data_IF_507811325570
#
_entry.id   IF_507811325570
#
_cell.length_a   1.000
_cell.length_b   1.000
_cell.length_c   1.000
_cell.angle_alpha   90.00
_cell.angle_beta   90.00
_cell.angle_gamma   90.00
#
_symmetry.space_group_name_H-M   'P 1'
#
loop_
_entity.id
_entity.type
_entity.pdbx_description
1 polymer ?
#
# COMPACT_ATOMS: atom_id res chain seq x y z
N UNK A 1 -17.02 4.34 16.90
CA UNK A 1 -17.09 4.79 18.35
C UNK A 1 -18.72 4.79 18.20
N UNK A 2 -18.87 5.73 18.48
CA UNK A 2 -20.83 5.65 18.34
C UNK A 2 -21.42 3.98 17.86
N UNK A 3 -20.91 3.69 17.49
CA UNK A 3 -21.91 2.66 16.93
C UNK A 3 -21.51 1.63 17.96
N UNK A 4 -20.15 1.45 18.57
CA UNK A 4 -20.49 0.54 19.41
C UNK A 4 -21.03 1.17 21.16
N UNK A 5 -21.11 2.10 21.12
CA UNK A 5 -21.95 2.58 22.42
C UNK A 5 -23.75 2.22 22.14
N UNK A 6 -23.58 2.53 20.80
CA UNK A 6 -25.29 2.33 20.29
C UNK A 6 -25.64 0.55 20.57
N UNK A 7 -24.20 -0.10 20.08
CA UNK A 7 -24.66 -1.66 20.26
C UNK A 7 -24.45 -2.28 22.24
N UNK A 8 -23.87 -1.66 22.73
CA UNK A 8 -23.61 -2.16 24.31
C UNK A 8 -25.18 -1.46 24.92
N UNK A 9 -25.79 -0.31 24.52
CA UNK A 9 -27.16 0.20 25.09
C UNK A 9 -28.25 -1.16 24.60
N UNK A 10 -28.74 -1.19 23.12
CA UNK A 10 -29.26 -2.11 22.34
C UNK A 10 -29.21 -3.39 23.27
N UNK A 11 -28.30 -4.01 23.92
CA UNK A 11 -27.65 -5.28 24.55
C UNK A 11 -28.11 -5.02 25.98
N UNK A 12 -28.60 -3.89 26.65
CA UNK A 12 -28.39 -3.33 27.82
C UNK A 12 -27.65 -3.88 28.61
N UNK A 13 -25.95 -3.37 28.07
CA UNK A 13 -24.69 -3.54 28.96
C UNK A 13 -24.65 -2.24 29.32
N UNK A 14 -24.71 -2.42 30.47
CA UNK A 14 -23.74 -1.38 32.18
C UNK A 14 -22.71 -1.15 31.65
N UNK A 15 -22.16 0.26 31.14
CA UNK A 15 -20.90 0.33 31.22
C UNK A 15 -20.55 1.58 32.46
N UNK A 16 -21.29 2.12 33.18
CA UNK A 16 -21.40 2.73 34.02
C UNK A 16 -20.45 2.57 35.11
N UNK A 17 -18.89 3.18 35.36
CA UNK A 17 -18.01 2.76 36.43
C UNK A 17 -18.45 3.37 38.01
N UNK A 18 -18.32 2.47 39.05
CA UNK A 18 -18.83 2.36 39.89
C UNK A 18 -17.44 2.98 41.08
N UNK A 19 -17.47 4.29 40.93
CA UNK A 19 -16.38 4.86 41.69
C UNK A 19 -14.77 5.54 41.05
N UNK A 20 -14.29 5.85 41.66
CA UNK A 20 -13.09 6.40 41.26
C UNK A 20 -11.92 5.52 40.30
N UNK A 21 -10.97 5.95 39.81
CA UNK A 21 -10.08 4.82 39.01
C UNK A 21 -9.13 4.48 39.87
N UNK A 22 -8.43 5.29 41.12
CA UNK A 22 -7.94 5.06 41.90
C UNK A 22 -6.13 5.56 41.10
N UNK A 23 -5.13 5.78 41.71
CA UNK A 23 -3.50 5.52 40.65
C UNK A 23 -3.36 4.43 39.93
N UNK A 24 -3.08 4.86 38.48
CA UNK A 24 -2.69 4.02 37.91
C UNK A 24 -1.05 2.90 38.11
N UNK A 25 -0.77 3.55 38.96
CA UNK A 25 0.75 2.45 39.95
C UNK A 25 0.23 2.10 40.56
N UNK A 26 -0.91 1.70 41.08
CA UNK A 26 -1.73 0.93 42.19
C UNK A 26 -1.45 -0.64 42.00
N UNK A 27 -0.44 -1.14 42.90
CA UNK A 27 -0.49 -2.15 42.94
C UNK A 27 -1.14 -3.74 44.67
N UNK A 28 -1.59 -4.24 43.71
CA UNK A 28 -1.55 -4.95 42.66
C UNK A 28 -2.69 -3.79 41.60
N UNK A 29 -2.77 -3.78 40.39
CA UNK A 29 -3.51 -2.82 39.82
C UNK A 29 -5.12 -3.42 40.09
N UNK A 30 -6.26 -2.74 39.97
CA UNK A 30 -7.69 -3.53 40.13
C UNK A 30 -8.14 -3.13 38.36
N UNK A 31 -8.32 -3.96 37.41
CA UNK A 31 -8.63 -3.51 35.87
C UNK A 31 -10.52 -2.84 36.19
N UNK A 32 -10.83 -2.38 35.17
CA UNK A 32 -12.02 -2.55 34.81
C UNK A 32 -13.07 -3.61 34.60
N UNK A 33 -13.84 -4.00 35.11
CA UNK A 33 -14.37 -5.56 34.42
C UNK A 33 -14.92 -5.24 33.09
N UNK A 34 -16.13 -4.11 32.91
CA UNK A 34 -16.39 -3.43 31.56
C UNK A 34 -15.99 -3.44 30.65
N UNK A 35 -14.96 -3.51 30.82
CA UNK A 35 -13.52 -3.07 29.02
C UNK A 35 -13.65 -4.06 28.58
N UNK A 36 -13.89 -5.32 29.34
CA UNK A 36 -13.43 -6.60 28.25
C UNK A 36 -14.93 -6.37 27.01
N UNK A 37 -16.07 -5.87 27.56
CA UNK A 37 -17.79 -6.24 26.93
C UNK A 37 -17.51 -5.04 26.02
N UNK A 38 -16.85 -4.01 26.38
CA UNK A 38 -16.66 -2.61 25.65
C UNK A 38 -15.35 -2.87 24.21
N UNK A 39 -14.47 -3.42 24.50
CA UNK A 39 -13.36 -4.10 23.47
C UNK A 39 -14.16 -4.46 22.56
N UNK A 40 -14.93 -5.89 23.29
CA UNK A 40 -15.56 -6.90 22.42
C UNK A 40 -16.53 -6.02 21.44
N UNK A 41 -17.55 -5.43 22.33
CA UNK A 41 -18.49 -4.27 21.56
C UNK A 41 -18.01 -3.70 19.98
N UNK A 42 -16.68 -3.10 19.87
CA UNK A 42 -15.43 -2.40 19.31
C UNK A 42 -15.32 -3.38 18.23
N UNK A 43 -14.80 -4.23 18.48
CA UNK A 43 -14.34 -5.16 17.60
C UNK A 43 -15.42 -5.93 16.57
N UNK A 44 -16.64 -6.20 17.18
CA UNK A 44 -18.29 -6.09 16.28
C UNK A 44 -18.34 -5.38 15.66
N UNK A 45 -17.75 -3.83 15.68
CA UNK A 45 -18.76 -2.62 14.96
C UNK A 45 -18.25 -3.24 13.44
N UNK A 46 -19.52 -3.38 12.51
CA UNK A 46 -19.09 -3.23 11.14
C UNK A 46 -20.19 -1.64 10.19
N UNK A 47 -19.14 -1.22 10.24
CA UNK A 47 -19.95 0.43 9.64
C UNK A 47 -19.12 0.69 7.91
N UNK A 48 -19.63 1.82 7.15
CA UNK A 48 -19.34 2.33 5.93
C UNK A 48 -18.62 3.77 6.83
N UNK A 49 -17.35 3.99 6.23
CA UNK A 49 -16.80 5.53 6.90
C UNK A 49 -16.08 6.12 5.24
N UNK A 50 -15.27 7.20 5.63
CA UNK A 50 -14.31 7.46 4.65
C UNK A 50 -13.36 6.47 3.95
N UNK A 51 -12.44 5.41 4.76
CA UNK A 51 -12.08 4.54 4.31
C UNK A 51 -12.60 3.11 3.57
N UNK A 52 -14.24 3.82 2.99
CA UNK A 52 -14.77 2.18 2.93
C UNK A 52 -15.31 1.20 4.25
N UNK A 53 -15.14 -0.03 4.10
CA UNK A 53 -15.66 -1.17 4.91
C UNK A 53 -15.02 -1.03 6.22
N UNK A 54 -15.09 -0.80 7.19
CA UNK A 54 -14.50 -0.65 8.79
C UNK A 54 -14.89 -1.87 9.46
N UNK A 55 -14.05 -3.27 9.66
CA UNK A 55 -14.54 -4.22 10.14
C UNK A 55 -12.85 -4.42 11.17
N UNK A 56 -12.94 -5.53 11.84
CA UNK A 56 -12.15 -5.80 12.78
C UNK A 56 -12.06 -7.39 13.14
N UNK A 57 -10.68 -8.17 13.13
CA UNK A 57 -10.62 -9.64 13.72
C UNK A 57 -10.83 -9.29 15.27
N UNK A 58 -10.63 -10.77 16.10
CA UNK A 58 -10.84 -11.06 17.00
C UNK A 58 -9.21 -10.69 17.96
N UNK A 59 -8.22 -9.72 16.98
CA UNK A 59 -6.91 -9.21 17.54
C UNK A 59 -7.37 -7.60 17.49
N UNK A 60 -8.63 -7.07 17.01
CA UNK A 60 -8.56 -5.55 17.11
C UNK A 60 -8.14 -5.23 15.68
N UNK A 61 -7.37 -6.12 14.69
CA UNK A 61 -7.04 -5.40 13.45
C UNK A 61 -7.64 -5.60 12.37
N UNK A 62 -7.77 -4.23 11.46
CA UNK A 62 -8.43 -4.34 10.38
C UNK A 62 -8.61 -5.25 9.78
N UNK A 63 -9.76 -5.85 9.11
CA UNK A 63 -10.27 -6.81 8.23
C UNK A 63 -11.21 -6.42 6.75
N UNK A 64 -11.09 -6.95 5.82
CA UNK A 64 -11.98 -6.77 4.75
C UNK A 64 -12.14 -5.36 4.23
N UNK A 65 -10.96 -4.65 4.16
CA UNK A 65 -10.73 -3.11 3.67
C UNK A 65 -9.83 -3.24 2.15
N UNK A 66 -10.09 -2.29 1.53
CA UNK A 66 -9.18 -2.36 -0.01
C UNK A 66 -8.74 -1.04 0.22
N UNK A 67 -7.80 -0.97 -0.29
CA UNK A 67 -6.67 0.14 -0.87
C UNK A 67 -6.42 0.21 -1.96
N UNK A 68 -6.68 1.49 -2.58
CA UNK A 68 -6.47 1.98 -3.83
C UNK A 68 -4.79 2.60 -3.83
N UNK A 69 -4.66 1.78 -5.17
CA UNK A 69 -3.17 2.41 -5.47
C UNK A 69 -3.12 3.40 -6.56
N UNK A 70 -1.83 4.28 -6.58
CA UNK A 70 -1.73 5.44 -6.89
C UNK A 70 -0.58 5.46 -7.63
N UNK A 71 -0.95 6.03 -9.09
CA UNK A 71 0.93 6.41 -9.58
C UNK A 71 1.24 7.69 -9.90
N UNK A 72 1.55 8.16 -9.43
CA UNK A 72 2.05 9.79 -9.63
C UNK A 72 2.34 9.84 -11.31
N UNK A 73 1.80 11.17 -12.03
CA UNK A 73 1.77 11.25 -12.85
C UNK A 73 2.35 12.63 -13.47
N UNK A 74 2.56 13.58 -14.58
CA UNK A 74 2.47 14.58 -14.76
C UNK A 74 1.29 15.36 -14.78
N UNK A 75 0.20 14.78 -14.94
CA UNK A 75 -1.12 15.48 -14.64
C UNK A 75 -1.82 15.46 -13.04
N UNK A 76 -0.80 14.68 -12.23
CA UNK A 76 -1.36 14.17 -10.94
C UNK A 76 -1.21 12.76 -10.77
N UNK A 77 -2.06 12.28 -9.25
CA UNK A 77 -2.08 11.33 -8.74
C UNK A 77 -3.45 10.35 -9.54
N UNK A 78 -2.85 9.05 -10.32
CA UNK A 78 -3.92 8.79 -10.94
C UNK A 78 -4.07 6.95 -10.33
N UNK A 79 -5.68 6.76 -10.16
CA UNK A 79 -5.55 5.40 -9.01
C UNK A 79 -5.22 4.15 -10.51
N UNK A 80 -4.49 3.95 -10.47
CA UNK A 80 -4.27 2.52 -11.18
C UNK A 80 -4.65 1.21 -10.76
N UNK A 81 -5.28 0.76 -9.56
CA UNK A 81 -5.73 -0.36 -9.23
C UNK A 81 -6.09 -0.38 -7.62
N UNK A 82 -6.63 -1.44 -7.04
CA UNK A 82 -6.54 -1.79 -5.93
C UNK A 82 -6.13 -2.93 -5.27
N UNK A 83 -5.70 -2.71 -3.90
CA UNK A 83 -5.21 -3.74 -3.10
C UNK A 83 -5.83 -5.13 -1.74
N UNK A 84 -6.47 -5.57 -1.79
CA UNK A 84 -7.11 -6.22 -0.58
C UNK A 84 -6.40 -7.56 -0.28
N UNK A 85 -6.43 -8.56 0.92
CA UNK A 85 -5.97 -9.22 1.60
C UNK A 85 -6.24 -10.24 0.59
N UNK A 86 -7.24 -10.51 -0.30
CA UNK A 86 -7.68 -12.19 -0.44
C UNK A 86 -7.12 -11.73 -2.49
N UNK A 87 -7.82 -10.56 -3.03
CA UNK A 87 -6.96 -10.43 -4.85
C UNK A 87 -6.11 -10.37 -5.05
N UNK A 88 -4.99 -9.33 -3.59
CA UNK A 88 -3.73 -8.86 -3.43
C UNK A 88 -3.72 -7.49 -4.40
N UNK A 89 -2.62 -7.03 -5.56
CA UNK A 89 -3.16 -5.95 -5.96
C UNK A 89 -3.65 -6.45 -7.84
N UNK A 90 -4.48 -5.87 -7.50
CA UNK A 90 -5.57 -5.71 -8.92
C UNK A 90 -5.04 -4.11 -9.83
N UNK A 91 -4.57 -4.41 -10.99
CA UNK A 91 -4.37 -3.40 -12.08
C UNK A 91 -5.79 -3.13 -12.36
N UNK A 92 -6.43 -2.13 -12.04
CA UNK A 92 -7.82 -1.42 -12.93
C UNK A 92 -7.13 -0.73 -14.01
N UNK A 93 -7.05 -1.31 -15.48
CA UNK A 93 -6.63 -0.79 -16.36
C UNK A 93 -7.58 -0.12 -17.09
N UNK A 94 -7.56 1.40 -16.79
CA UNK A 94 -8.58 2.34 -17.34
C UNK A 94 -8.58 2.06 -19.03
N UNK A 95 -9.63 1.01 -19.67
CA UNK A 95 -9.38 1.04 -21.01
C UNK A 95 -9.85 2.35 -21.47
N UNK A 96 -10.34 3.74 -20.99
CA UNK A 96 -10.06 4.82 -21.45
C UNK A 96 -8.95 5.30 -21.72
N UNK A 97 -7.68 4.32 -21.39
CA UNK A 97 -6.28 5.25 -21.73
C UNK A 97 -5.71 4.09 -22.45
N UNK A 98 -6.45 2.97 -22.73
CA UNK A 98 -5.90 2.30 -23.87
C UNK A 98 -6.12 2.26 -25.69
N UNK A 99 -6.73 3.66 -25.66
CA UNK A 99 -6.17 4.30 -27.13
C UNK A 99 -4.75 4.74 -26.78
N UNK A 100 -4.16 5.11 -25.84
CA UNK A 100 -3.10 5.67 -25.74
C UNK A 100 -1.95 5.21 -24.96
N UNK A 101 -2.21 3.90 -24.75
CA UNK A 101 -1.07 2.73 -24.23
C UNK A 101 -0.22 2.17 -24.87
N UNK A 102 -1.02 1.41 -26.08
CA UNK A 102 -0.22 1.26 -27.48
C UNK A 102 0.77 1.91 -27.92
N UNK A 103 0.78 3.53 -27.56
CA UNK A 103 1.64 4.24 -27.52
C UNK A 103 2.82 3.85 -26.70
N UNK A 104 2.97 3.29 -25.65
CA UNK A 104 3.96 3.51 -24.22
C UNK A 104 5.19 2.81 -24.95
N UNK A 105 4.73 2.11 -26.25
CA UNK A 105 6.06 1.55 -26.73
C UNK A 105 6.63 1.95 -28.11
N UNK A 106 5.88 3.18 -28.34
CA UNK A 106 6.37 3.58 -29.55
C UNK A 106 6.96 5.08 -29.04
N UNK A 107 8.34 5.07 -29.78
CA UNK A 107 8.98 6.81 -29.21
C UNK A 107 9.38 6.52 -27.97
N UNK A 108 9.79 5.31 -27.65
CA UNK A 108 10.37 5.84 -26.52
C UNK A 108 12.18 5.76 -26.59
N UNK A 109 12.39 6.74 -26.29
CA UNK A 109 13.99 6.85 -26.20
C UNK A 109 14.64 5.84 -25.48
N UNK A 110 15.36 5.31 -25.81
CA UNK A 110 16.34 4.17 -24.78
C UNK A 110 17.92 4.99 -24.49
N UNK A 111 18.04 5.52 -23.37
CA UNK A 111 19.55 6.12 -22.97
C UNK A 111 20.29 4.75 -22.91
N UNK A 112 21.30 4.93 -24.44
CA UNK A 112 22.54 3.71 -24.34
C UNK A 112 23.64 4.43 -23.83
N UNK A 113 24.06 4.04 -22.62
CA UNK A 113 25.23 3.96 -22.22
C UNK A 113 26.42 3.31 -22.58
N UNK A 114 27.35 3.87 -23.40
CA UNK A 114 28.51 2.88 -23.91
C UNK A 114 30.05 4.00 -23.39
N UNK A 115 30.87 2.82 -23.33
CA UNK A 115 32.57 3.08 -22.98
C UNK A 115 33.27 3.32 -23.95
N UNK A 116 34.13 4.49 -24.06
CA UNK A 116 35.51 4.11 -25.02
C UNK A 116 36.57 3.05 -24.23
N UNK A 117 37.17 2.02 -25.35
CA UNK A 117 38.29 1.45 -24.74
C UNK A 117 39.44 1.69 -25.81
N UNK A 118 40.43 2.66 -25.55
CA UNK A 118 41.73 2.24 -26.44
C UNK A 118 42.25 1.40 -26.61
N UNK A 119 42.13 0.48 -27.38
CA UNK A 119 43.03 -0.86 -28.06
C UNK A 119 44.60 -0.19 -28.04
N UNK A 120 45.33 -0.98 -27.17
CA UNK A 120 47.08 -0.50 -27.60
C UNK A 120 47.24 -1.36 -28.19
N UNK A 121 47.82 -1.36 -30.08
CA UNK A 121 48.40 -1.85 -30.69
C UNK A 121 48.87 -2.86 -30.75
N UNK A 122 48.04 -3.89 -31.39
CA UNK A 122 48.64 -5.02 -31.98
C UNK A 122 49.02 -4.47 -33.67
N UNK A 123 50.26 -4.57 -33.14
CA UNK A 123 50.99 -4.09 -34.70
C UNK A 123 50.70 -5.24 -35.61
N UNK A 124 49.96 -4.61 -36.46
CA UNK A 124 50.22 -4.77 -38.12
C UNK A 124 48.76 -4.71 -39.15
N UNK A 125 49.13 -3.66 -39.88
CA UNK A 125 47.88 -3.32 -40.86
C UNK A 125 46.47 -3.34 -41.28
N UNK A 126 46.25 -2.10 -41.78
CA UNK A 126 45.15 -1.92 -42.27
C UNK A 126 44.26 -0.87 -41.66
N UNK A 127 44.07 0.44 -41.70
CA UNK A 127 43.23 1.21 -41.88
C UNK A 127 41.94 0.75 -42.29
N UNK A 128 40.54 0.51 -41.21
CA UNK A 128 39.08 1.27 -40.88
C UNK A 128 38.41 0.92 -40.27
N UNK A 129 37.77 1.44 -39.44
CA UNK A 129 36.39 1.13 -38.13
C UNK A 129 37.48 0.73 -37.05
N UNK A 130 37.77 2.05 -36.03
CA UNK A 130 37.32 1.84 -34.52
C UNK A 130 36.40 1.49 -34.61
N UNK A 131 35.69 0.05 -34.54
CA UNK A 131 34.57 -0.07 -34.03
C UNK A 131 34.42 0.08 -32.22
N UNK A 132 33.37 0.70 -31.70
CA UNK A 132 33.19 0.72 -30.54
C UNK A 132 33.04 -0.50 -29.81
N UNK A 133 33.49 -1.28 -28.53
CA UNK A 133 33.32 -2.81 -28.87
C UNK A 133 32.07 -2.38 -27.81
N UNK A 134 30.93 -2.48 -28.03
CA UNK A 134 29.64 -2.60 -27.43
C UNK A 134 29.71 -3.95 -27.11
N UNK A 135 30.49 -4.07 -25.55
CA UNK A 135 29.59 -5.28 -24.09
C UNK A 135 28.22 -4.78 -24.26
N UNK A 136 27.48 -5.80 -24.20
CA UNK A 136 25.87 -5.74 -23.78
C UNK A 136 25.80 -4.53 -23.24
N UNK A 137 24.60 -3.86 -23.66
CA UNK A 137 24.03 -2.74 -23.07
C UNK A 137 23.45 -3.04 -21.62
N UNK A 138 23.79 -2.73 -20.61
CA UNK A 138 22.99 -2.48 -19.20
C UNK A 138 21.62 -1.84 -19.05
N UNK A 139 21.15 -2.59 -19.81
CA UNK A 139 19.98 -1.91 -19.61
C UNK A 139 19.16 -1.84 -17.94
N UNK A 140 19.31 -0.52 -17.89
CA UNK A 140 18.44 -0.20 -16.50
C UNK A 140 17.20 0.00 -16.80
N UNK A 141 16.02 -0.34 -16.01
CA UNK A 141 14.42 -0.31 -16.49
C UNK A 141 14.36 1.28 -15.52
#
# INVERSE_FOLDING_TARGET
MAEAFRNLRRQKIDISRRGNAGDCLANPAAPWNQGIDMERTLKQVRIQGLTGNIQFDHYGRRVNYTMDVFELKSNGPQRIGYWNDIDKLVLVQNEVLLSNDSTNLENRTVVVTTIMMAMANVTSATSSSLQPLMRKPLLRH
#
